data_IF_033242122610
#
_entry.id   IF_033242122610
#
_cell.length_a   1.000
_cell.length_b   1.000
_cell.length_c   1.000
_cell.angle_alpha   90.00
_cell.angle_beta   90.00
_cell.angle_gamma   90.00
#
_symmetry.space_group_name_H-M   'P 1'
#
loop_
_entity.id
_entity.type
_entity.pdbx_description
1 polymer ?
#
# COMPACT_ATOMS: atom_id res chain seq x y z
N UNK A 1 3.68 -18.75 12.94
CA UNK A 1 3.21 -18.07 11.97
C UNK A 1 1.76 -17.68 13.07
N UNK A 2 1.34 -16.30 12.61
CA UNK A 2 0.32 -15.50 13.52
C UNK A 2 -0.80 -16.05 12.52
N UNK A 3 -1.70 -16.45 13.72
CA UNK A 3 -3.29 -16.82 13.67
C UNK A 3 -4.22 -15.61 13.40
N UNK A 4 -3.48 -14.00 14.05
CA UNK A 4 -4.48 -13.34 14.25
C UNK A 4 -4.09 -11.98 13.02
N UNK A 5 -5.25 -11.68 12.85
CA UNK A 5 -5.23 -10.25 11.64
C UNK A 5 -3.83 -9.38 11.59
N UNK A 6 -3.21 -9.13 10.55
CA UNK A 6 -2.17 -8.04 11.05
C UNK A 6 -2.67 -6.57 9.96
N UNK A 7 -2.56 -5.76 10.69
CA UNK A 7 -2.71 -4.34 9.85
C UNK A 7 -1.40 -4.22 9.27
N UNK A 8 -1.54 -4.00 7.60
CA UNK A 8 -0.05 -3.54 6.89
C UNK A 8 -0.24 -2.46 6.93
N UNK A 9 -1.14 -1.70 6.47
CA UNK A 9 -1.82 -0.18 6.24
C UNK A 9 -2.99 0.08 6.77
N UNK A 10 -2.80 1.42 7.33
CA UNK A 10 -4.12 2.01 8.11
C UNK A 10 -3.77 3.25 7.39
N UNK A 11 -4.82 3.96 7.37
CA UNK A 11 -5.21 5.08 7.25
C UNK A 11 -6.10 5.94 8.58
N UNK A 12 -5.38 6.86 9.10
CA UNK A 12 -5.92 7.29 10.45
C UNK A 12 -6.69 9.23 9.93
N UNK A 13 -7.75 9.48 10.86
CA UNK A 13 -8.70 11.05 11.48
C UNK A 13 -7.85 10.69 12.97
N UNK A 14 -7.88 12.71 13.28
CA UNK A 14 -7.70 12.57 14.27
C UNK A 14 -7.89 11.76 15.42
N UNK A 15 -7.59 11.90 16.99
CA UNK A 15 -8.38 11.17 17.88
C UNK A 15 -8.57 9.06 17.32
N UNK A 16 -7.48 8.75 17.15
CA UNK A 16 -7.51 7.52 17.10
C UNK A 16 -8.28 6.88 15.94
N UNK A 17 -9.08 8.15 14.93
CA UNK A 17 -10.12 7.30 14.06
C UNK A 17 -9.54 6.62 12.68
N UNK A 18 -10.11 5.46 12.06
CA UNK A 18 -9.36 4.79 11.30
C UNK A 18 -10.47 4.84 9.99
N UNK A 19 -9.70 5.50 9.02
CA UNK A 19 -10.77 5.54 7.72
C UNK A 19 -10.44 4.81 6.85
N UNK A 20 -9.49 4.08 6.50
CA UNK A 20 -9.38 3.12 6.20
C UNK A 20 -8.14 2.23 6.41
N UNK A 21 -8.07 0.67 6.33
CA UNK A 21 -6.95 -0.31 6.22
C UNK A 21 -7.13 -1.61 5.48
N UNK A 22 -5.73 -1.91 5.65
CA UNK A 22 -4.85 -3.15 4.66
C UNK A 22 -4.84 -4.14 5.71
N UNK A 23 -5.63 -5.20 5.87
CA UNK A 23 -5.00 -6.71 6.77
C UNK A 23 -4.60 -8.00 5.90
N UNK A 24 -3.60 -8.41 6.10
CA UNK A 24 -3.40 -9.88 6.33
C UNK A 24 -4.59 -10.31 7.32
N UNK A 25 -4.72 -11.28 6.89
CA UNK A 25 -6.26 -12.21 7.67
C UNK A 25 -5.73 -13.71 7.52
N UNK A 26 -5.74 -14.22 8.16
CA UNK A 26 -4.86 -15.93 8.07
C UNK A 26 -6.54 -16.82 7.91
N UNK A 27 -5.65 -17.84 7.49
CA UNK A 27 -6.77 -18.92 7.12
C UNK A 27 -6.72 -19.73 7.79
N UNK A 28 -8.45 -20.07 8.55
CA UNK A 28 -8.49 -20.30 9.93
C UNK A 28 -8.33 -22.22 9.97
N UNK A 29 -7.77 -22.68 8.44
CA UNK A 29 -7.80 -24.34 7.84
C UNK A 29 -6.63 -24.12 7.60
N UNK A 30 -5.68 -23.42 7.54
CA UNK A 30 -4.10 -23.77 6.77
C UNK A 30 -3.19 -22.30 6.96
N UNK A 31 -1.73 -22.49 7.85
CA UNK A 31 -1.20 -21.95 8.50
C UNK A 31 -0.24 -20.82 7.20
N UNK A 32 -0.05 -21.57 5.93
CA UNK A 32 0.42 -20.71 5.56
C UNK A 32 -0.62 -19.98 4.37
N UNK A 33 -1.33 -20.27 4.22
CA UNK A 33 -2.78 -19.19 3.75
C UNK A 33 -2.93 -18.01 4.51
N UNK A 34 -2.82 -16.85 3.46
CA UNK A 34 -3.72 -15.94 4.00
C UNK A 34 -4.42 -15.06 2.97
N UNK A 35 -5.48 -14.04 3.82
CA UNK A 35 -5.69 -13.24 1.80
C UNK A 35 -5.35 -11.58 2.71
N UNK A 36 -5.33 -11.04 1.62
CA UNK A 36 -5.64 -9.13 1.43
C UNK A 36 -6.94 -8.97 1.75
N UNK A 37 -7.34 -7.79 2.72
CA UNK A 37 -8.81 -7.43 3.21
C UNK A 37 -8.55 -5.98 2.99
N UNK A 38 -8.83 -5.31 2.14
CA UNK A 38 -9.11 -3.60 2.26
C UNK A 38 -10.46 -3.41 2.41
N UNK A 39 -10.29 -2.41 3.80
CA UNK A 39 -11.87 -2.12 4.55
C UNK A 39 -11.79 -0.23 4.51
N UNK A 40 -12.66 0.07 3.89
CA UNK A 40 -13.17 1.55 3.96
C UNK A 40 -14.24 1.85 4.97
N UNK A 41 -14.28 2.98 5.86
CA UNK A 41 -15.58 3.13 6.56
C UNK A 41 -16.39 4.09 6.01
N UNK A 42 -17.43 3.64 6.56
CA UNK A 42 -18.85 4.05 5.75
C UNK A 42 -19.54 5.20 7.03
N UNK A 43 -18.77 5.51 7.73
CA UNK A 43 -19.30 6.51 8.87
C UNK A 43 -18.88 7.82 8.73
N UNK A 44 -19.45 8.69 8.60
CA UNK A 44 -19.33 10.22 9.03
C UNK A 44 -17.99 10.32 9.72
N UNK A 45 -17.02 10.88 9.10
CA UNK A 45 -15.63 10.86 10.23
C UNK A 45 -15.22 10.26 10.66
N UNK A 46 -15.07 8.75 10.28
CA UNK A 46 -14.81 7.62 10.73
C UNK A 46 -15.21 7.41 11.69
N UNK A 47 -14.74 5.92 12.64
CA UNK A 47 -14.84 5.49 13.69
C UNK A 47 -13.61 5.16 14.56
N UNK A 48 -13.66 5.31 15.46
CA UNK A 48 -12.07 4.71 16.45
C UNK A 48 -12.00 2.58 16.36
N UNK A 49 -13.11 2.19 15.68
CA UNK A 49 -12.76 0.67 15.12
C UNK A 49 -13.73 0.69 14.21
N UNK A 50 -13.67 -0.49 13.30
CA UNK A 50 -14.16 -1.12 11.98
C UNK A 50 -14.83 -2.59 12.53
N UNK A 51 -15.68 -2.77 13.11
CA UNK A 51 -16.81 -3.94 13.46
C UNK A 51 -17.19 -4.23 12.43
N UNK A 52 -16.92 -5.89 11.60
CA UNK A 52 -17.48 -6.51 10.65
C UNK A 52 -18.89 -6.34 10.32
N UNK A 53 -19.87 -5.39 11.62
CA UNK A 53 -21.37 -5.48 11.60
C UNK A 53 -22.29 -4.53 11.16
N UNK A 54 -21.40 -3.10 10.84
CA UNK A 54 -22.05 -1.95 10.34
C UNK A 54 -20.68 -0.81 9.12
N UNK A 55 -19.91 -0.65 9.91
CA UNK A 55 -19.12 0.67 9.45
C UNK A 55 -17.94 0.28 8.47
N UNK A 56 -18.21 -0.43 7.64
CA UNK A 56 -17.52 -0.90 6.22
C UNK A 56 -17.99 -1.25 5.27
N UNK A 57 -17.28 -0.77 3.88
CA UNK A 57 -17.24 -1.86 2.87
C UNK A 57 -15.66 -2.28 2.86
N UNK A 58 -15.70 -3.54 2.00
CA UNK A 58 -14.11 -4.34 1.51
C UNK A 58 -14.74 -4.86 0.18
N UNK A 59 -13.22 -5.55 0.29
CA UNK A 59 -13.04 -6.19 -0.79
C UNK A 59 -11.58 -7.05 0.14
N UNK A 60 -11.83 -8.63 -0.68
CA UNK A 60 -10.75 -9.45 -0.53
C UNK A 60 -10.52 -10.21 -1.34
N UNK A 61 -8.55 -10.59 -0.90
CA UNK A 61 -8.03 -11.55 -1.90
C UNK A 61 -9.09 -12.70 -1.69
N UNK A 62 -8.46 -13.38 -2.57
CA UNK A 62 -8.17 -15.29 -2.25
C UNK A 62 -7.14 -15.36 -1.39
N UNK A 63 -7.40 -16.32 -0.77
CA UNK A 63 -6.23 -16.93 0.04
C UNK A 63 -5.19 -17.72 -0.37
N UNK A 64 -4.27 -16.84 -0.23
CA UNK A 64 -2.67 -17.19 -0.85
C UNK A 64 -1.84 -17.52 -0.06
N UNK A 65 -0.71 -17.75 -0.28
CA UNK A 65 0.91 -18.46 0.27
C UNK A 65 1.48 -17.39 0.97
N UNK A 66 1.09 -16.17 1.45
CA UNK A 66 1.56 -15.22 1.50
C UNK A 66 2.57 -15.54 2.60
N UNK A 67 2.93 -16.65 3.39
CA UNK A 67 3.60 -16.91 4.39
C UNK A 67 5.10 -17.69 3.70
N UNK A 68 4.84 -17.78 2.42
CA UNK A 68 6.14 -18.27 1.62
C UNK A 68 7.11 -17.79 2.10
N UNK A 69 7.73 -16.94 2.35
CA UNK A 69 8.97 -16.41 2.11
C UNK A 69 9.14 -15.81 1.01
N UNK A 70 9.06 -15.65 -0.01
CA UNK A 70 8.67 -15.23 -1.23
C UNK A 70 8.08 -13.66 -1.11
N UNK A 71 8.58 -12.40 -2.33
CA UNK A 71 7.84 -11.34 -2.41
C UNK A 71 6.79 -11.31 -3.10
N UNK A 72 5.90 -10.17 -2.38
CA UNK A 72 4.11 -10.08 -3.01
C UNK A 72 4.40 -9.00 -3.35
N UNK A 73 3.75 -8.54 -4.54
CA UNK A 73 3.58 -7.19 -4.86
C UNK A 73 1.99 -6.65 -4.52
N UNK A 74 2.03 -6.07 -3.74
CA UNK A 74 0.44 -5.35 -3.83
C UNK A 74 0.34 -3.84 -4.21
N UNK A 75 -0.57 -3.82 -5.00
CA UNK A 75 -1.09 -2.01 -6.05
C UNK A 75 -2.55 -2.19 -5.55
N UNK A 76 -2.94 -1.07 -4.51
CA UNK A 76 -4.18 -1.10 -3.87
C UNK A 76 -4.81 0.44 -4.36
N UNK A 77 -5.80 0.53 -5.26
CA UNK A 77 -5.63 1.82 -5.79
C UNK A 77 -7.49 2.39 -6.01
N UNK A 78 -7.57 3.62 -6.22
CA UNK A 78 -8.60 3.92 -6.23
C UNK A 78 -8.94 4.38 -7.69
N UNK A 79 -9.68 3.63 -8.43
CA UNK A 79 -10.33 4.16 -9.75
C UNK A 79 -11.14 4.94 -10.16
N UNK A 80 -12.07 5.26 -9.55
CA UNK A 80 -13.44 6.62 -9.84
C UNK A 80 -14.10 7.12 -8.67
N UNK A 81 -14.43 8.12 -8.39
CA UNK A 81 -15.19 9.16 -7.57
C UNK A 81 -13.84 9.83 -6.69
N UNK A 82 -14.52 10.78 -6.33
CA UNK A 82 -14.10 12.23 -5.42
C UNK A 82 -13.15 11.70 -4.17
N UNK A 83 -11.83 12.94 -4.29
CA UNK A 83 -11.53 12.59 -2.80
C UNK A 83 -12.15 13.40 -1.77
N UNK A 84 -12.29 13.28 -0.51
CA UNK A 84 -12.68 14.21 0.71
C UNK A 84 -14.13 14.79 0.46
N UNK A 85 -14.94 13.98 -0.99
CA UNK A 85 -16.44 14.99 -0.76
C UNK A 85 -17.11 13.56 -0.16
N UNK A 86 -18.19 14.18 0.51
CA UNK A 86 -19.49 13.51 1.31
C UNK A 86 -20.49 13.52 0.28
N UNK A 87 -20.79 13.91 -0.97
CA UNK A 87 -21.63 14.24 -1.87
C UNK A 87 -22.22 12.95 -2.82
N UNK A 88 -23.39 12.94 -3.12
CA UNK A 88 -23.92 11.74 -3.73
C UNK A 88 -22.52 11.03 -5.39
N UNK A 89 -22.08 10.30 -4.91
CA UNK A 89 -20.95 9.62 -5.93
C UNK A 89 -20.78 8.63 -5.77
N UNK A 90 -20.40 7.83 -6.90
CA UNK A 90 -20.04 6.90 -7.18
C UNK A 90 -18.44 6.74 -7.21
N UNK A 91 -18.35 5.50 -6.80
CA UNK A 91 -16.75 5.53 -6.58
C UNK A 91 -16.33 3.90 -6.46
N UNK A 92 -15.00 3.77 -7.07
CA UNK A 92 -14.12 2.35 -7.12
C UNK A 92 -13.01 2.23 -6.97
N UNK A 93 -12.81 0.95 -6.69
CA UNK A 93 -11.53 0.12 -5.56
C UNK A 93 -10.95 -0.54 -6.58
N UNK A 94 -9.80 -0.84 -6.65
CA UNK A 94 -8.68 -2.20 -7.32
C UNK A 94 -7.79 -2.47 -6.13
N UNK A 95 -7.62 -3.60 -5.79
CA UNK A 95 -6.56 -4.53 -5.49
C UNK A 95 -5.72 -5.37 -6.52
N UNK A 96 -4.42 -4.94 -6.83
CA UNK A 96 -3.95 -6.14 -7.10
C UNK A 96 -2.35 -6.66 -6.66
N UNK A 97 -2.39 -7.70 -6.64
CA UNK A 97 -1.74 -9.01 -6.02
C UNK A 97 -1.03 -9.86 -7.05
N UNK A 98 0.15 -9.56 -6.62
CA UNK A 98 1.43 -11.29 -7.69
C UNK A 98 2.48 -11.44 -7.10
N UNK A 99 2.62 -12.20 -7.13
CA UNK A 99 4.03 -13.54 -7.22
C UNK A 99 4.62 -13.83 -7.98
N UNK A 100 5.97 -13.27 -8.11
CA UNK A 100 6.90 -14.19 -9.03
C UNK A 100 7.42 -15.26 -8.02
N UNK A 101 8.28 -16.12 -9.07
CA UNK A 101 9.32 -17.15 -8.68
C UNK A 101 9.79 -17.17 -9.72
N UNK A 102 11.53 -17.09 -9.68
CA UNK A 102 12.13 -16.68 -10.85
C UNK A 102 11.58 -15.87 -12.28
N UNK A 103 11.24 -16.66 -12.97
CA UNK A 103 10.83 -16.06 -14.43
C UNK A 103 8.80 -16.42 -14.34
N UNK A 104 8.74 -17.13 -13.64
CA UNK A 104 7.10 -17.60 -13.76
C UNK A 104 6.46 -16.63 -12.73
N UNK A 105 5.15 -15.91 -13.43
CA UNK A 105 4.41 -15.46 -12.64
C UNK A 105 3.28 -16.56 -11.95
N UNK A 106 3.41 -16.21 -11.16
CA UNK A 106 2.65 -17.69 -10.08
C UNK A 106 1.08 -17.35 -9.67
N UNK A 107 1.19 -16.25 -9.44
CA UNK A 107 -0.31 -15.84 -8.84
C UNK A 107 -0.16 -14.10 -9.22
N UNK A 108 -0.97 -13.83 -10.28
CA UNK A 108 -1.72 -12.57 -10.92
C UNK A 108 -3.54 -12.25 -10.20
N UNK A 109 -3.82 -11.63 -9.37
CA UNK A 109 -5.37 -10.98 -9.08
C UNK A 109 -5.84 -9.84 -9.27
N UNK A 110 -6.51 -10.06 -9.72
CA UNK A 110 -7.20 -8.56 -9.77
C UNK A 110 -8.43 -8.73 -8.44
N UNK A 111 -8.54 -7.88 -7.76
CA UNK A 111 -10.05 -7.86 -6.89
C UNK A 111 -10.05 -6.20 -7.38
N UNK A 112 -11.94 -6.34 -7.07
CA UNK A 112 -11.99 -5.05 -7.59
C UNK A 112 -13.54 -4.57 -6.87
N UNK A 113 -13.77 -3.44 -5.86
CA UNK A 113 -15.57 -3.14 -5.78
C UNK A 113 -15.93 -1.53 -6.03
N UNK A 114 -16.96 -1.30 -6.48
CA UNK A 114 -18.14 -0.24 -6.76
C UNK A 114 -18.93 -0.21 -5.50
N UNK A 115 -18.58 1.28 -5.14
CA UNK A 115 -19.92 1.35 -4.64
C UNK A 115 -20.57 3.60 -4.81
N UNK A 116 -21.84 3.56 -4.52
CA UNK A 116 -22.30 4.52 -4.80
C UNK A 116 -23.64 5.19 -4.07
N UNK A 117 -24.23 6.69 -4.46
CA UNK A 117 -25.65 7.02 -3.61
C UNK A 117 -25.29 7.42 -2.28
N UNK A 118 -26.42 7.55 -1.96
CA UNK A 118 -26.58 8.30 -0.34
C UNK A 118 -25.36 7.34 0.84
N UNK A 119 -26.13 5.86 0.72
CA UNK A 119 -25.28 5.16 1.50
C UNK A 119 -23.67 4.94 1.51
N UNK A 120 -23.35 5.07 0.85
CA UNK A 120 -21.80 4.89 0.48
C UNK A 120 -20.67 6.00 0.41
N UNK A 121 -21.20 7.56 0.56
CA UNK A 121 -21.00 8.96 0.22
C UNK A 121 -19.36 9.02 1.08
N UNK A 122 -19.67 8.45 2.27
CA UNK A 122 -18.52 8.83 3.42
C UNK A 122 -17.58 8.06 3.28
N UNK A 123 -17.73 6.88 2.60
CA UNK A 123 -16.19 5.81 1.82
C UNK A 123 -15.65 6.61 1.01
N UNK A 124 -15.99 6.86 0.09
CA UNK A 124 -15.73 7.79 -0.66
C UNK A 124 -14.60 9.29 -0.04
N UNK A 125 -15.26 9.96 0.63
CA UNK A 125 -14.90 10.96 1.45
C UNK A 125 -13.78 10.58 2.16
N UNK A 126 -13.68 9.12 3.25
CA UNK A 126 -12.62 8.55 3.59
C UNK A 126 -11.64 8.28 3.28
N UNK A 127 -11.27 7.72 1.54
CA UNK A 127 -10.20 7.49 1.03
C UNK A 127 -8.99 8.53 1.47
N UNK A 128 -9.04 9.82 1.52
CA UNK A 128 -8.25 10.43 1.67
C UNK A 128 -8.29 11.10 2.99
N UNK A 129 -9.20 11.81 3.36
CA UNK A 129 -10.38 12.73 4.62
C UNK A 129 -11.19 12.82 4.59
N UNK A 130 -12.10 12.87 5.52
CA UNK A 130 -13.40 13.47 6.18
C UNK A 130 -13.37 14.38 6.51
N UNK A 131 -12.29 15.43 6.88
CA UNK A 131 -12.81 16.51 7.88
C UNK A 131 -12.41 16.34 9.25
N UNK A 132 -12.29 15.01 10.08
CA UNK A 132 -11.67 14.69 11.01
C UNK A 132 -10.66 14.68 11.45
N UNK A 133 -9.80 15.50 10.07
CA UNK A 133 -8.39 15.38 10.36
C UNK A 133 -7.82 17.30 10.59
N UNK A 134 -7.37 17.33 11.07
CA UNK A 134 -6.76 18.65 11.44
C UNK A 134 -5.47 19.08 10.44
N UNK A 135 -5.81 20.02 9.29
CA UNK A 135 -4.96 20.22 8.30
C UNK A 135 -3.63 20.39 8.52
N UNK A 136 -3.41 20.52 9.77
CA UNK A 136 -1.70 21.01 10.18
C UNK A 136 -1.34 19.60 11.04
N UNK A 137 -1.73 18.56 11.29
CA UNK A 137 -1.55 17.19 11.80
C UNK A 137 -0.97 16.66 10.55
N UNK A 138 0.45 15.96 10.87
CA UNK A 138 1.14 15.19 9.50
C UNK A 138 0.78 13.79 10.44
N UNK A 139 1.22 12.89 9.35
CA UNK A 139 1.35 11.30 9.50
C UNK A 139 -0.19 10.26 9.75
N UNK A 140 -1.01 10.44 9.01
CA UNK A 140 -2.81 9.79 8.66
C UNK A 140 -1.73 8.43 7.95
N UNK A 141 -0.94 7.99 7.44
CA UNK A 141 -1.08 6.63 7.07
C UNK A 141 0.33 6.04 8.20
N UNK A 142 -0.44 4.84 8.88
CA UNK A 142 0.78 4.27 9.16
C UNK A 142 0.85 2.94 8.83
N UNK A 143 2.23 2.41 8.17
CA UNK A 143 2.58 0.69 7.63
C UNK A 143 3.40 0.51 8.53
N UNK A 144 2.99 -1.00 8.42
CA UNK A 144 3.93 -2.13 8.92
C UNK A 144 3.04 -2.23 10.55
N UNK A 145 1.66 -1.79 10.99
CA UNK A 145 1.29 -1.48 12.53
C UNK A 145 1.90 -2.83 13.05
N UNK A 146 1.07 -3.99 12.61
CA UNK A 146 0.99 -5.32 13.50
C UNK A 146 1.48 -6.46 12.34
N UNK A 147 2.11 -5.60 11.12
CA UNK A 147 2.94 -6.98 10.37
C UNK A 147 4.14 -7.71 11.19
N UNK A 148 4.30 -9.22 10.88
CA UNK A 148 5.19 -9.67 11.89
C UNK A 148 6.28 -10.10 10.07
N UNK A 149 6.28 -9.48 8.99
CA UNK A 149 6.89 -9.78 8.10
C UNK A 149 7.40 -8.87 7.55
N UNK A 150 8.21 -8.73 6.87
CA UNK A 150 9.22 -7.41 6.15
C UNK A 150 8.60 -6.90 4.78
N UNK A 151 8.74 -5.73 4.91
CA UNK A 151 8.25 -4.82 3.95
C UNK A 151 9.28 -4.21 3.71
N UNK A 152 9.62 -4.43 1.45
CA UNK A 152 10.74 -3.89 0.58
C UNK A 152 10.50 -2.52 0.45
N UNK A 153 9.51 -1.90 -0.19
CA UNK A 153 9.61 -0.84 -0.51
C UNK A 153 7.75 -0.40 -0.52
N UNK A 154 7.57 0.78 -0.43
CA UNK A 154 6.69 1.37 -0.33
C UNK A 154 6.36 2.54 -1.48
N UNK A 155 5.58 2.59 -2.49
CA UNK A 155 5.35 3.91 -3.63
C UNK A 155 3.60 4.39 -3.39
N UNK A 156 3.77 5.57 -3.48
CA UNK A 156 2.68 6.24 -3.96
C UNK A 156 2.68 7.06 -5.25
N UNK A 157 1.66 6.91 -6.21
CA UNK A 157 1.39 7.39 -7.55
C UNK A 157 0.55 8.49 -7.10
N UNK A 158 0.67 9.25 -8.21
CA UNK A 158 -0.40 10.31 -8.37
C UNK A 158 -1.80 9.84 -9.21
N UNK A 159 -1.68 9.04 -9.81
CA UNK A 159 -2.85 8.27 -10.39
C UNK A 159 -2.65 7.02 -11.05
N UNK A 160 -3.65 6.34 -11.02
CA UNK A 160 -3.99 4.56 -10.88
C UNK A 160 -2.98 4.25 -12.08
N UNK A 161 -2.40 3.39 -12.16
CA UNK A 161 -1.30 1.92 -12.62
C UNK A 161 -2.00 1.03 -13.04
N UNK A 162 -1.92 1.04 -14.56
CA UNK A 162 -2.16 0.04 -15.18
C UNK A 162 -1.77 -1.71 -15.06
N UNK A 163 -3.18 -2.26 -15.16
CA UNK A 163 -2.36 -3.79 -14.76
C UNK A 163 -1.12 -3.99 -15.53
N UNK A 164 -0.77 -3.51 -16.55
CA UNK A 164 0.79 -4.01 -17.34
C UNK A 164 1.92 -3.36 -16.89
N UNK A 165 1.70 -2.47 -16.28
CA UNK A 165 2.50 -1.74 -15.64
C UNK A 165 3.03 -2.23 -13.98
N UNK A 166 1.93 -2.66 -13.64
CA UNK A 166 1.48 -3.22 -12.24
C UNK A 166 2.51 -4.90 -12.62
N UNK A 167 1.94 -5.53 -13.76
CA UNK A 167 2.79 -6.86 -13.76
C UNK A 167 4.04 -6.56 -13.98
N UNK A 168 5.07 -5.49 -14.85
CA UNK A 168 6.19 -4.93 -15.11
C UNK A 168 7.22 -4.85 -13.62
N UNK A 169 5.84 -4.15 -12.22
CA UNK A 169 7.01 -4.18 -10.83
C UNK A 169 6.97 -5.08 -10.35
N UNK A 170 6.04 -6.49 -10.51
CA UNK A 170 6.45 -8.23 -10.22
C UNK A 170 7.89 -8.23 -10.82
N UNK A 171 7.87 -8.32 -12.11
CA UNK A 171 9.17 -8.93 -12.54
C UNK A 171 10.39 -7.91 -12.51
N UNK A 172 10.31 -6.60 -11.91
CA UNK A 172 11.13 -5.96 -12.13
C UNK A 172 10.95 -4.48 -10.70
N UNK A 173 11.12 -5.81 -9.73
CA UNK A 173 11.16 -4.97 -8.07
C UNK A 173 11.88 -3.65 -8.36
N UNK A 174 12.53 -3.28 -8.74
CA UNK A 174 13.25 -2.01 -8.65
C UNK A 174 12.44 -0.53 -9.85
N UNK A 175 11.95 -1.70 -10.84
CA UNK A 175 11.54 -0.70 -11.76
C UNK A 175 10.50 0.58 -11.09
N UNK A 176 10.70 1.56 -11.58
CA UNK A 176 10.15 3.01 -11.42
C UNK A 176 8.92 3.26 -12.48
N UNK A 177 8.83 2.34 -13.59
CA UNK A 177 7.61 2.84 -14.13
C UNK A 177 6.53 3.11 -13.85
N UNK A 178 6.10 4.28 -14.68
CA UNK A 178 4.23 4.45 -14.67
C UNK A 178 3.71 3.75 -15.65
N UNK A 179 2.55 4.86 -16.03
CA UNK A 179 1.82 4.09 -17.34
C UNK A 179 2.00 5.17 -18.40
N UNK A 180 3.19 5.88 -18.40
CA UNK A 180 3.78 6.99 -19.67
C UNK A 180 5.31 7.00 -19.17
N UNK A 181 6.06 7.46 -19.79
CA UNK A 181 7.59 7.19 -19.73
C UNK A 181 8.31 8.19 -19.03
N UNK A 182 7.28 9.48 -18.67
CA UNK A 182 7.81 10.04 -17.55
C UNK A 182 7.19 10.37 -16.12
N UNK A 183 6.41 9.50 -16.12
CA UNK A 183 5.60 9.39 -14.75
C UNK A 183 6.66 9.04 -13.47
N UNK A 184 8.16 8.04 -14.31
CA UNK A 184 9.05 7.72 -13.08
C UNK A 184 9.32 8.90 -11.85
N UNK A 185 9.20 10.21 -12.73
CA UNK A 185 9.86 11.42 -12.12
C UNK A 185 8.98 12.57 -11.77
N UNK A 186 7.78 12.58 -12.34
CA UNK A 186 6.45 12.85 -12.53
C UNK A 186 5.65 12.79 -11.66
N UNK A 187 5.05 11.54 -11.47
CA UNK A 187 3.92 11.02 -10.92
C UNK A 187 3.85 10.06 -9.45
N UNK A 188 5.24 9.53 -8.89
CA UNK A 188 5.66 9.40 -7.52
C UNK A 188 5.80 10.05 -7.09
N UNK A 189 4.92 10.16 -6.06
CA UNK A 189 4.55 11.11 -4.90
C UNK A 189 5.25 11.28 -3.81
N UNK A 190 5.50 10.17 -3.19
CA UNK A 190 6.79 9.48 -2.13
C UNK A 190 7.21 7.97 -2.35
N UNK A 191 8.67 7.62 -2.52
CA UNK A 191 8.92 6.15 -2.16
C UNK A 191 10.08 5.79 -1.09
N UNK A 192 9.24 5.57 -0.37
CA UNK A 192 10.31 4.26 0.81
C UNK A 192 11.05 3.59 0.15
N UNK A 193 12.59 3.24 0.08
CA UNK A 193 12.82 1.82 -0.29
C UNK A 193 13.45 1.13 1.20
N UNK A 194 13.41 1.45 2.29
CA UNK A 194 13.27 0.87 2.97
C UNK A 194 14.98 -0.02 3.13
N UNK A 195 15.75 0.64 2.69
CA UNK A 195 17.12 0.07 2.55
C UNK A 195 18.22 1.01 3.02
N UNK A 196 18.14 1.65 4.22
CA UNK A 196 18.97 2.85 4.44
C UNK A 196 20.17 2.34 5.55
N UNK A 197 20.17 0.55 5.82
CA UNK A 197 20.89 -0.20 6.20
C UNK A 197 21.97 0.64 7.25
N UNK A 198 21.33 1.02 8.83
CA UNK A 198 21.77 1.88 9.59
C UNK A 198 22.96 0.82 10.67
N UNK A 199 23.91 1.00 10.42
CA UNK A 199 24.94 0.02 11.51
C UNK A 199 24.13 0.83 12.95
N UNK A 200 25.13 -0.42 13.99
CA UNK A 200 24.51 -0.68 15.09
C UNK A 200 25.24 1.06 15.54
N UNK A 201 24.61 1.85 16.46
CA UNK A 201 24.80 2.92 16.74
C UNK A 201 24.62 4.37 16.16
N UNK A 202 23.58 3.76 15.01
CA UNK A 202 23.33 5.30 14.60
C UNK A 202 22.75 6.36 15.39
N UNK A 203 22.73 7.15 15.18
CA UNK A 203 22.09 8.48 15.34
C UNK A 203 21.46 9.51 14.58
N UNK A 204 19.70 9.90 15.07
CA UNK A 204 19.21 10.62 14.21
C UNK A 204 18.62 9.79 12.92
N UNK A 205 17.89 8.78 12.71
CA UNK A 205 17.40 7.69 11.57
C UNK A 205 16.59 8.55 10.72
N UNK A 206 16.97 8.29 9.45
CA UNK A 206 15.67 9.18 8.83
C UNK A 206 15.50 7.74 7.47
N UNK A 207 13.72 7.84 7.72
CA UNK A 207 13.26 6.97 6.36
C UNK A 207 13.68 8.14 5.07
N UNK A 208 14.25 7.50 4.36
CA UNK A 208 14.31 8.26 3.51
C UNK A 208 13.49 8.42 2.10
N UNK A 209 12.41 9.36 1.76
CA UNK A 209 11.64 10.05 0.55
C UNK A 209 13.20 10.18 -0.52
N UNK A 210 12.98 8.25 -1.78
CA UNK A 210 13.25 8.47 -2.49
C UNK A 210 12.97 9.72 -3.81
N UNK A 211 12.09 10.19 -3.46
CA UNK A 211 11.56 11.08 -4.71
C UNK A 211 11.49 12.56 -3.96
N UNK A 212 12.11 12.93 -3.62
CA UNK A 212 11.69 14.12 -2.72
C UNK A 212 11.25 15.42 -3.37
N UNK A 213 11.65 15.18 -4.57
CA UNK A 213 11.11 16.80 -5.41
C UNK A 213 9.96 16.92 -6.24
N UNK A 214 9.16 15.78 -6.20
CA UNK A 214 8.01 16.04 -6.96
C UNK A 214 6.33 16.62 -6.73
N UNK A 215 6.71 16.64 -4.86
CA UNK A 215 5.47 17.30 -4.14
C UNK A 215 6.23 18.13 -3.15
N UNK A 216 6.78 17.33 -2.03
CA UNK A 216 7.70 17.58 -1.21
C UNK A 216 8.36 16.47 -0.84
N UNK A 217 9.28 16.74 0.12
CA UNK A 217 10.08 15.74 1.06
C UNK A 217 9.13 14.97 1.80
N UNK A 218 9.14 13.90 1.88
CA UNK A 218 8.50 13.08 2.68
C UNK A 218 9.40 12.39 3.84
N UNK A 219 10.65 12.21 3.68
CA UNK A 219 11.62 11.71 4.67
C UNK A 219 11.12 12.16 5.99
N UNK A 220 11.23 10.65 6.73
CA UNK A 220 11.07 11.01 8.17
C UNK A 220 11.80 10.39 9.30
N UNK A 221 12.09 11.37 10.09
CA UNK A 221 13.05 10.91 11.15
C UNK A 221 12.27 9.94 12.18
N UNK A 222 13.10 8.72 12.69
CA UNK A 222 12.53 7.55 13.28
C UNK A 222 13.28 7.90 14.75
N UNK A 223 11.95 7.25 16.01
CA UNK A 223 13.21 7.55 17.19
C UNK A 223 14.48 6.33 16.59
N UNK A 224 15.31 6.93 17.61
CA UNK A 224 17.04 5.77 17.56
C UNK A 224 15.86 4.83 18.71
N UNK A 225 15.63 4.52 18.99
CA UNK A 225 15.00 3.18 19.91
C UNK A 225 14.48 2.11 18.80
N UNK A 226 14.37 2.49 17.92
CA UNK A 226 13.27 1.90 16.90
C UNK A 226 14.78 1.08 16.53
N UNK A 227 15.62 1.41 16.24
CA UNK A 227 16.67 0.86 15.87
C UNK A 227 17.01 -0.63 16.99
N UNK A 228 16.84 -0.54 18.00
CA UNK A 228 17.01 -1.53 18.81
C UNK A 228 16.61 -2.84 18.90
N UNK A 229 15.69 -3.23 17.92
CA UNK A 229 15.03 -4.39 17.62
C UNK A 229 16.39 -5.37 16.91
N UNK A 230 16.64 -6.62 17.29
CA UNK A 230 17.05 -7.38 16.56
C UNK A 230 16.46 -7.93 15.15
N UNK A 231 17.40 -7.75 13.92
CA UNK A 231 16.84 -7.76 12.73
C UNK A 231 16.42 -6.66 11.80
N UNK A 232 16.81 -5.27 12.21
CA UNK A 232 15.60 -4.43 11.01
C UNK A 232 15.48 -4.40 9.63
N UNK A 233 17.17 -5.31 9.24
CA UNK A 233 17.40 -5.64 7.57
C UNK A 233 17.37 -6.92 7.33
N UNK A 234 16.40 -7.77 6.55
CA UNK A 234 16.96 -8.77 5.70
C UNK A 234 17.83 -8.46 4.22
N UNK A 235 18.14 -9.47 3.70
CA UNK A 235 18.44 -9.63 2.45
C UNK A 235 18.29 -10.59 1.76
N UNK A 236 17.30 -10.43 0.29
CA UNK A 236 16.89 -11.51 -0.33
C UNK A 236 17.29 -11.03 -1.62
N UNK A 237 17.63 -12.32 -2.17
CA UNK A 237 18.00 -11.80 -3.67
C UNK A 237 16.61 -12.71 -4.86
N UNK A 238 16.47 -11.60 -5.67
CA UNK A 238 15.38 -11.57 -6.62
C UNK A 238 16.01 -12.01 -8.43
N UNK A 239 15.33 -12.44 -9.24
CA UNK A 239 15.94 -12.48 -10.48
C UNK A 239 15.12 -11.24 -11.00
N UNK A 240 15.64 -10.04 -11.55
CA UNK A 240 14.94 -9.08 -12.41
C UNK A 240 15.39 -8.94 -13.68
N UNK A 241 13.66 -9.11 -14.28
CA UNK A 241 13.13 -9.08 -15.75
C UNK A 241 13.12 -7.81 -16.05
N UNK A 242 13.98 -6.74 -17.02
CA UNK A 242 13.75 -6.18 -17.78
C UNK A 242 12.92 -5.72 -18.82
N UNK A 243 12.48 -4.71 -19.46
CA UNK A 243 11.85 -4.54 -20.23
C UNK A 243 12.33 -3.69 -21.02
N UNK A 244 13.00 -3.61 -22.11
CA UNK A 244 13.72 -2.44 -22.82
C UNK A 244 12.65 -1.53 -23.52
N UNK A 245 12.71 -0.16 -23.51
CA UNK A 245 11.75 0.48 -24.15
C UNK A 245 12.62 0.21 -25.82
N UNK A 246 11.67 -0.15 -26.80
CA UNK A 246 12.00 -0.53 -27.84
C UNK A 246 12.15 0.68 -28.63
N UNK A 247 12.97 1.94 -28.51
CA UNK A 247 13.10 3.01 -28.93
C UNK A 247 13.17 2.83 -30.79
N UNK A 248 12.09 2.31 -31.65
CA UNK A 248 12.17 2.03 -32.73
C UNK A 248 12.77 3.42 -33.14
N UNK A 249 13.75 3.76 -34.15
CA UNK A 249 14.84 4.70 -34.45
C UNK A 249 14.29 4.58 -35.87
N UNK A 250 13.59 5.20 -36.22
CA UNK A 250 13.16 5.51 -37.70
C UNK A 250 14.76 5.85 -38.37
N UNK A 251 15.20 5.34 -39.39
CA UNK A 251 16.35 5.53 -39.87
C UNK A 251 16.09 6.22 -41.43
#
# INVERSE_FOLDING_TARGET
TSTIPQTILQSSGSAGKILWDLKLEPSASNNLKSRLSFRINTSQNAGTNMSPSANFISMSSDYHNFKNLNFWNVLLQRTAGPSGSDTYTSHSYKMYIGENKLDKLRVLEEVSMSYGGNTYKYAAANWISTGSRNKDDSGNLAIGGTLTGSIAEIRTWKYPLSASVFKQHIYDKKSTVGNSILDSQSNIIYRFRLNENWPSGSSNPVIKDSNPKNVKDYSLMISESALSHRDLYDSNMFDRIQFSTGGGGAA
#
